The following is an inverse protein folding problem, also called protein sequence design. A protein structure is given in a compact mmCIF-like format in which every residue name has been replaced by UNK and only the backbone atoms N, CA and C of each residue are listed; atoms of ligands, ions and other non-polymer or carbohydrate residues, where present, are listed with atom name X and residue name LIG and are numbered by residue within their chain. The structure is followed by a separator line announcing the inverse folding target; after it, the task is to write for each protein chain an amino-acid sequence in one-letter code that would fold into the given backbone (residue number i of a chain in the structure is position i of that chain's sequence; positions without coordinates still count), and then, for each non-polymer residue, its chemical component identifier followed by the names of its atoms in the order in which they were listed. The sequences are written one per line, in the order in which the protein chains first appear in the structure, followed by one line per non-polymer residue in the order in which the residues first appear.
data_IF_484004306983
#
_entry.id   IF_484004306983
#
_cell.length_a   1.000
_cell.length_b   1.000
_cell.length_c   1.000
_cell.angle_alpha   90.00
_cell.angle_beta   90.00
_cell.angle_gamma   90.00
#
_symmetry.space_group_name_H-M   'P 1'
#
loop_
_entity.id
_entity.type
_entity.pdbx_description
1 polymer ?
#
# COMPACT_ATOMS: atom_id res chain seq x y z
N UNK A 1 8.38 4.67 -29.69
CA UNK A 1 7.29 4.78 -29.16
C UNK A 1 6.47 5.46 -30.10
N UNK A 2 5.51 4.87 -30.69
CA UNK A 2 4.21 5.64 -31.44
C UNK A 2 3.25 6.69 -31.29
N UNK A 3 3.18 7.67 -31.76
CA UNK A 3 2.04 8.53 -31.51
C UNK A 3 0.92 8.08 -30.90
N UNK A 4 0.51 6.83 -30.65
CA UNK A 4 -0.98 5.97 -30.59
C UNK A 4 -0.40 6.60 -28.74
N UNK A 5 0.30 5.88 -28.97
CA UNK A 5 0.77 5.61 -27.55
C UNK A 5 0.33 6.12 -26.02
N UNK A 6 0.94 7.64 -26.63
CA UNK A 6 0.92 8.64 -26.03
C UNK A 6 -0.28 9.20 -25.95
N UNK A 7 -1.27 9.17 -26.73
CA UNK A 7 -3.02 9.00 -26.14
C UNK A 7 -3.60 8.15 -25.13
N UNK A 8 -2.97 6.86 -26.16
CA UNK A 8 -4.12 5.65 -25.08
C UNK A 8 -3.48 5.86 -23.53
N UNK A 9 -2.39 6.26 -22.81
CA UNK A 9 -1.62 6.48 -21.72
C UNK A 9 -2.72 7.85 -21.32
N UNK A 10 -2.95 9.06 -22.15
CA UNK A 10 -3.56 10.09 -21.57
C UNK A 10 -4.91 10.03 -21.37
N UNK A 11 -5.52 8.96 -21.77
CA UNK A 11 -7.08 8.34 -21.88
C UNK A 11 -7.41 8.00 -20.77
N UNK A 12 -6.18 6.64 -20.53
CA UNK A 12 -6.08 5.77 -19.87
C UNK A 12 -6.25 6.29 -17.96
N UNK A 13 -5.24 7.12 -18.01
CA UNK A 13 -5.17 8.01 -16.98
C UNK A 13 -6.32 8.13 -15.82
N UNK A 14 -7.16 9.12 -16.38
CA UNK A 14 -8.54 9.25 -15.55
C UNK A 14 -9.20 7.57 -14.96
N UNK A 15 -9.32 6.75 -16.24
CA UNK A 15 -10.13 5.72 -15.31
C UNK A 15 -8.67 4.93 -14.52
N UNK A 16 -7.72 4.95 -14.51
CA UNK A 16 -6.81 4.56 -13.67
C UNK A 16 -6.51 5.18 -12.31
N UNK A 17 -6.83 6.61 -12.13
CA UNK A 17 -7.11 7.40 -10.66
C UNK A 17 -7.89 6.61 -9.60
N UNK A 18 -9.13 5.94 -10.17
CA UNK A 18 -9.91 5.65 -8.63
C UNK A 18 -9.01 4.03 -8.45
N UNK A 19 -8.65 3.70 -9.03
CA UNK A 19 -7.84 2.40 -8.55
C UNK A 19 -6.63 2.94 -8.21
N UNK A 20 -5.69 3.90 -8.52
CA UNK A 20 -4.61 4.62 -7.55
C UNK A 20 -4.97 4.89 -6.30
N UNK A 21 -5.94 5.51 -5.90
CA UNK A 21 -6.58 6.27 -5.13
C UNK A 21 -7.19 5.01 -4.05
N UNK A 22 -7.67 4.12 -4.17
CA UNK A 22 -7.98 2.71 -3.37
C UNK A 22 -6.34 2.21 -2.70
N UNK A 23 -5.29 1.86 -3.51
CA UNK A 23 -3.76 1.91 -3.32
C UNK A 23 -3.59 2.87 -2.77
N UNK A 24 -3.37 4.46 -2.50
CA UNK A 24 -3.03 4.99 -1.50
C UNK A 24 -3.85 4.77 -0.62
N UNK A 25 -4.65 4.41 -0.34
CA UNK A 25 -5.81 4.82 0.46
C UNK A 25 -5.20 3.55 1.70
N UNK A 26 -5.28 2.53 1.16
CA UNK A 26 -4.38 1.28 1.90
C UNK A 26 -2.92 1.52 2.54
N UNK A 27 -2.43 1.84 1.47
CA UNK A 27 -1.02 2.34 1.86
C UNK A 27 -1.24 3.44 3.42
N UNK A 28 -1.66 4.22 3.30
CA UNK A 28 -2.71 4.80 4.80
C UNK A 28 -3.24 4.31 5.72
N UNK A 29 -4.24 3.28 5.26
CA UNK A 29 -4.34 1.99 6.57
C UNK A 29 -3.49 1.26 7.14
N UNK A 30 -2.33 0.94 6.87
CA UNK A 30 -1.30 0.17 7.35
C UNK A 30 -0.62 0.95 7.15
N UNK A 31 -0.04 2.48 7.03
CA UNK A 31 0.72 3.19 8.36
C UNK A 31 0.27 3.31 9.65
N UNK A 32 -1.59 3.49 9.64
CA UNK A 32 -2.14 3.79 10.49
C UNK A 32 -2.13 2.85 11.58
N UNK A 33 -2.06 1.25 10.89
CA UNK A 33 -2.20 -0.04 11.82
C UNK A 33 -0.67 0.17 12.69
N UNK A 34 0.32 0.28 11.97
CA UNK A 34 1.86 0.37 12.64
C UNK A 34 1.44 1.36 13.32
N UNK A 35 1.33 2.80 13.11
CA UNK A 35 1.39 3.42 14.38
C UNK A 35 0.83 3.18 15.68
N UNK A 36 -0.60 2.82 14.91
CA UNK A 36 -1.21 2.09 15.94
C UNK A 36 -0.43 1.02 17.06
N UNK A 37 0.36 0.46 16.43
CA UNK A 37 1.33 -0.70 16.92
C UNK A 37 2.17 -0.09 17.39
N UNK A 38 2.73 1.46 17.23
CA UNK A 38 3.80 1.58 18.16
C UNK A 38 5.11 2.00 17.34
N UNK A 39 4.98 1.51 15.88
CA UNK A 39 6.16 1.61 15.06
C UNK A 39 6.17 2.92 14.05
N UNK A 40 7.66 3.51 13.69
CA UNK A 40 7.59 4.44 13.04
C UNK A 40 7.01 4.79 11.70
N UNK A 41 6.86 5.59 11.18
CA UNK A 41 6.26 5.35 10.28
C UNK A 41 7.27 5.17 8.75
N UNK A 42 8.66 5.11 8.81
CA UNK A 42 9.64 4.86 8.49
C UNK A 42 9.70 3.24 8.24
N UNK A 43 8.90 2.86 9.09
CA UNK A 43 9.46 1.33 9.13
C UNK A 43 8.29 0.49 8.58
N UNK A 44 6.75 1.62 8.72
CA UNK A 44 5.85 1.30 7.89
C UNK A 44 6.12 1.58 6.60
N UNK A 45 6.90 2.62 5.77
CA UNK A 45 7.26 2.97 4.47
C UNK A 45 8.16 1.47 3.74
N UNK A 46 9.22 1.34 4.52
CA UNK A 46 10.54 0.17 4.63
C UNK A 46 9.61 -1.34 4.04
N UNK A 47 8.00 -1.49 4.98
CA UNK A 47 7.46 -2.68 4.86
C UNK A 47 6.82 -2.70 3.28
N UNK A 48 5.94 -1.69 3.20
CA UNK A 48 5.45 -1.67 2.10
C UNK A 48 5.93 -1.66 0.73
N UNK A 49 7.47 -1.19 0.78
CA UNK A 49 7.99 -1.38 -0.46
C UNK A 49 8.77 -2.75 -0.61
N UNK A 50 9.10 -3.47 0.90
CA UNK A 50 9.80 -4.91 0.62
C UNK A 50 9.25 -6.30 0.85
N UNK A 51 8.06 -6.03 1.32
CA UNK A 51 6.93 -7.07 1.44
C UNK A 51 6.35 -6.76 0.80
N UNK A 52 6.03 -7.97 -0.52
CA UNK A 52 4.34 -8.13 -1.46
C UNK A 52 4.18 -9.13 -0.42
N UNK A 53 3.24 -9.91 0.18
CA UNK A 53 2.43 -10.37 0.79
C UNK A 53 0.57 -10.03 0.09
N UNK A 54 0.74 -8.84 -0.09
CA UNK A 54 -0.51 -8.42 -0.53
C UNK A 54 -1.60 -8.01 0.66
N UNK A 55 -2.62 -8.41 1.10
CA UNK A 55 -3.59 -8.78 2.56
C UNK A 55 -3.01 -9.03 3.26
N UNK A 56 -2.18 -10.27 3.37
CA UNK A 56 -1.10 -10.78 4.70
C UNK A 56 -0.21 -10.07 5.12
N UNK A 57 -0.08 -8.73 4.49
CA UNK A 57 0.62 -7.78 5.07
C UNK A 57 0.07 -7.12 6.39
N UNK A 58 -0.98 -7.02 6.44
CA UNK A 58 -1.76 -5.99 7.53
C UNK A 58 -2.27 -7.33 8.53
N UNK A 59 -2.39 -8.76 8.49
CA UNK A 59 -2.07 -9.67 9.22
C UNK A 59 -0.84 -9.65 10.50
N UNK A 60 0.21 -9.97 9.20
CA UNK A 60 1.33 -9.50 10.01
C UNK A 60 1.41 -8.11 11.23
N UNK A 61 1.02 -7.06 10.59
CA UNK A 61 0.80 -6.08 11.86
C UNK A 61 0.50 -6.34 13.09
N UNK A 62 -0.40 -7.16 13.15
CA UNK A 62 -2.11 -7.69 13.99
C UNK A 62 -0.94 -8.62 14.53
N UNK A 63 -0.16 -9.48 13.88
CA UNK A 63 0.85 -10.32 14.82
C UNK A 63 2.26 -9.60 15.22
N UNK A 64 2.50 -8.64 15.13
CA UNK A 64 3.90 -8.10 14.83
C UNK A 64 3.37 -7.05 16.42
N UNK A 65 2.19 -6.68 16.50
CA UNK A 65 1.75 -5.63 17.46
C UNK A 65 1.32 -6.27 18.66
N UNK A 66 -0.08 -7.23 18.73
CA UNK A 66 -0.19 -8.32 19.13
C UNK A 66 0.67 -9.36 20.38
N UNK A 67 1.63 -9.53 19.53
CA UNK A 67 2.58 -10.62 20.14
C UNK A 67 2.47 -12.07 20.09
N UNK A 68 2.44 -12.64 19.01
CA UNK A 68 2.05 -14.02 18.59
C UNK A 68 1.18 -14.53 19.69
N UNK A 69 -0.06 -14.52 20.31
CA UNK A 69 -1.08 -14.72 20.64
C UNK A 69 -2.37 -15.58 19.84
N UNK A 70 -2.46 -16.52 20.13
CA UNK A 70 -4.04 -17.55 19.40
C UNK A 70 -4.67 -16.79 21.03
#
# INVERSE_FOLDING_TARGET
MSCSEIRALKEAFPYSLPIMATYLLMGAVFGIMMANAGYSPWISLFMSVIIYAGALQYIAVAWLAGGVGF
#
